data_IF_419510848957
#
_entry.id   IF_419510848957
#
_cell.length_a   1.000
_cell.length_b   1.000
_cell.length_c   1.000
_cell.angle_alpha   90.00
_cell.angle_beta   90.00
_cell.angle_gamma   90.00
#
_symmetry.space_group_name_H-M   'P 1'
#
loop_
_entity.id
_entity.type
_entity.pdbx_description
1 polymer ?
#
# COMPACT_ATOMS: atom_id res chain seq x y z
N UNK A 1 0.83 10.67 26.55
CA UNK A 1 0.85 9.41 26.28
C UNK A 1 1.66 9.22 24.70
N UNK A 2 3.07 8.17 24.86
CA UNK A 2 3.51 8.34 23.83
C UNK A 2 3.49 7.13 22.94
N UNK A 3 3.20 7.15 21.45
CA UNK A 3 2.69 6.03 20.22
C UNK A 3 4.25 4.99 20.55
N UNK A 4 3.82 4.20 20.95
CA UNK A 4 4.40 2.31 20.69
C UNK A 4 4.56 2.53 19.22
N UNK A 5 5.73 2.45 18.23
CA UNK A 5 5.98 1.98 17.41
C UNK A 5 6.80 0.95 17.21
N UNK A 6 6.28 -0.40 16.73
CA UNK A 6 7.60 -1.77 16.22
C UNK A 6 7.62 -1.84 14.83
N UNK A 7 9.18 -1.66 14.57
CA UNK A 7 9.20 -2.10 12.82
C UNK A 7 9.83 -3.49 13.07
N UNK A 8 9.52 -3.88 11.78
CA UNK A 8 9.69 -5.56 11.46
C UNK A 8 10.25 -5.07 9.51
N UNK A 9 11.09 -6.27 9.72
CA UNK A 9 11.18 -6.62 8.09
C UNK A 9 10.41 -7.95 7.84
N UNK A 10 9.91 -8.02 6.31
CA UNK A 10 8.90 -8.80 6.02
C UNK A 10 8.42 -9.07 4.43
N UNK A 11 7.86 -9.74 4.33
CA UNK A 11 7.55 -10.29 3.35
C UNK A 11 5.98 -9.83 2.71
N UNK A 12 5.69 -9.01 1.87
CA UNK A 12 4.28 -8.94 1.86
C UNK A 12 3.47 -9.88 1.34
N UNK A 13 4.26 -11.10 -0.14
CA UNK A 13 3.25 -12.01 0.47
C UNK A 13 3.38 -12.93 1.11
N UNK A 14 3.98 -12.72 2.78
CA UNK A 14 3.55 -13.58 3.56
C UNK A 14 4.15 -12.90 4.82
N UNK A 15 3.04 -12.32 4.90
CA UNK A 15 3.28 -10.94 6.54
C UNK A 15 3.14 -11.89 7.46
N UNK A 16 4.72 -11.35 8.30
CA UNK A 16 5.03 -12.09 10.14
C UNK A 16 4.49 -11.80 10.83
N UNK A 17 2.76 -11.50 10.29
CA UNK A 17 2.19 -11.21 11.48
C UNK A 17 0.77 -12.66 12.06
N UNK A 18 0.51 -12.70 12.64
CA UNK A 18 -0.95 -13.66 13.05
C UNK A 18 -1.96 -13.25 12.49
N UNK A 19 -2.58 -14.60 12.11
CA UNK A 19 -4.09 -14.83 11.35
C UNK A 19 -5.09 -13.86 12.38
N UNK A 20 -5.59 -12.94 11.95
CA UNK A 20 -7.16 -12.67 12.63
C UNK A 20 -6.17 -11.54 14.04
N UNK A 21 -4.97 -11.03 13.99
CA UNK A 21 -4.28 -10.45 15.01
C UNK A 21 -4.54 -8.81 14.81
N UNK A 22 -4.98 -8.10 13.60
CA UNK A 22 -4.84 -6.66 13.18
C UNK A 22 -6.25 -6.36 13.19
N UNK A 23 -6.67 -4.63 14.01
CA UNK A 23 -7.61 -4.13 13.96
C UNK A 23 -7.44 -3.57 12.37
N UNK A 24 -6.43 -2.74 11.94
CA UNK A 24 -6.67 -2.10 11.03
C UNK A 24 -5.09 -2.17 9.83
N UNK A 25 -5.35 -2.31 9.36
CA UNK A 25 -4.21 -1.93 7.86
C UNK A 25 -4.48 -0.82 7.72
N UNK A 26 -3.09 0.16 7.27
CA UNK A 26 -2.76 0.86 6.35
C UNK A 26 -1.77 0.95 5.25
N UNK A 27 -2.32 0.77 3.69
CA UNK A 27 -1.35 0.32 2.87
C UNK A 27 -1.15 1.99 2.11
N UNK A 28 -0.10 2.43 1.78
CA UNK A 28 0.07 3.09 1.21
C UNK A 28 1.35 3.48 0.25
N UNK A 29 0.98 3.59 -1.45
CA UNK A 29 1.50 3.11 -2.33
C UNK A 29 2.08 2.09 -2.68
N UNK A 30 2.37 1.16 -1.88
CA UNK A 30 2.51 -0.54 -1.90
C UNK A 30 1.09 -1.14 -2.96
N UNK A 31 2.42 -2.56 -3.42
CA UNK A 31 1.23 -3.54 -3.95
C UNK A 31 0.18 -4.16 -2.93
N UNK A 32 -0.60 -4.37 -3.73
CA UNK A 32 -1.55 -5.20 -2.71
C UNK A 32 -1.44 -7.02 -2.31
N UNK A 33 -1.70 -7.60 -1.33
CA UNK A 33 -1.96 -8.73 -1.29
C UNK A 33 -3.37 -9.07 -0.73
N UNK A 34 -4.54 -8.72 -1.10
CA UNK A 34 -5.49 -9.14 0.01
C UNK A 34 -6.01 -10.40 0.15
N UNK A 35 -5.58 -11.36 -0.13
CA UNK A 35 -4.97 -12.48 0.69
C UNK A 35 -4.34 -12.42 1.53
N UNK A 36 -3.44 -11.83 1.88
CA UNK A 36 -2.66 -11.88 3.19
C UNK A 36 -3.21 -10.67 4.20
N UNK A 37 -3.81 -9.36 3.56
CA UNK A 37 -4.44 -8.65 4.19
C UNK A 37 -5.81 -9.30 5.01
N UNK A 38 -6.26 -10.06 4.07
CA UNK A 38 -7.64 -11.34 4.88
C UNK A 38 -6.89 -11.57 6.02
N UNK A 39 -6.02 -12.10 5.93
CA UNK A 39 -5.37 -13.44 6.90
C UNK A 39 -5.31 -12.76 7.78
N UNK A 40 -4.37 -11.42 8.15
CA UNK A 40 -3.85 -11.09 9.25
C UNK A 40 -5.04 -10.08 9.50
N UNK A 41 -5.88 -9.52 9.01
CA UNK A 41 -7.21 -8.73 9.59
C UNK A 41 -8.32 -9.42 10.27
N UNK A 42 -8.34 -9.22 11.36
CA UNK A 42 -9.67 -9.68 12.28
C UNK A 42 -11.47 -9.50 11.10
N UNK A 43 -12.46 -10.37 11.61
CA UNK A 43 -13.43 -10.52 10.94
C UNK A 43 -14.09 -9.23 10.58
N UNK A 44 -13.68 -8.01 11.20
CA UNK A 44 -14.69 -6.80 10.71
C UNK A 44 -12.95 -5.81 11.10
N UNK A 45 -12.00 -6.20 10.65
CA UNK A 45 -10.65 -5.44 10.60
C UNK A 45 -11.26 -4.62 9.55
N UNK A 46 -10.09 -3.07 9.46
CA UNK A 46 -10.17 -2.08 8.43
C UNK A 46 -9.15 -2.38 7.48
N UNK A 47 -9.35 -2.12 6.14
CA UNK A 47 -8.47 -1.99 5.09
C UNK A 47 -8.47 -0.80 4.46
N UNK A 48 -7.30 0.32 4.68
CA UNK A 48 -7.19 1.42 4.08
C UNK A 48 -6.01 1.47 3.14
N UNK A 49 -6.37 1.73 1.83
CA UNK A 49 -5.33 1.80 1.12
C UNK A 49 -5.80 3.34 0.33
N UNK A 50 -4.22 3.78 0.25
CA UNK A 50 -3.96 4.85 -0.23
C UNK A 50 -3.22 4.66 -1.79
N UNK A 51 -3.67 4.91 -2.53
CA UNK A 51 -3.11 4.63 -4.23
C UNK A 51 -3.42 5.93 -4.52
N UNK A 52 -2.16 6.43 -5.97
CA UNK A 52 -1.98 7.49 -6.91
C UNK A 52 -3.54 7.88 -7.63
N UNK A 53 -3.47 8.87 -7.69
CA UNK A 53 -4.23 8.79 -8.79
C UNK A 53 -3.57 9.59 -10.39
N UNK A 54 -4.41 9.81 -11.15
CA UNK A 54 -3.89 10.13 -12.66
C UNK A 54 -3.11 11.26 -12.55
N UNK A 55 -3.11 12.29 -11.61
CA UNK A 55 -2.55 13.64 -11.19
C UNK A 55 -1.13 13.62 -10.15
N UNK A 56 -1.20 12.46 -9.60
CA UNK A 56 -0.14 12.40 -9.31
C UNK A 56 1.21 12.42 -9.54
N UNK A 57 2.01 13.54 -9.46
CA UNK A 57 3.55 13.73 -9.95
C UNK A 57 3.15 14.71 -11.31
N UNK A 58 1.81 14.78 -11.81
CA UNK A 58 1.39 15.30 -13.02
C UNK A 58 3.00 16.30 -13.78
N UNK A 59 3.00 17.37 -12.54
CA UNK A 59 4.42 18.24 -13.08
C UNK A 59 5.54 17.80 -13.64
N UNK A 60 6.27 16.71 -12.09
CA UNK A 60 7.31 16.22 -12.93
C UNK A 60 7.43 15.22 -13.76
N UNK A 61 6.19 14.69 -13.57
CA UNK A 61 5.70 13.42 -15.50
C UNK A 61 5.97 14.37 -16.55
N UNK A 62 5.34 15.71 -16.53
CA UNK A 62 5.43 16.89 -17.74
C UNK A 62 7.36 17.13 -18.21
N UNK A 63 8.03 17.48 -16.85
CA UNK A 63 9.77 17.86 -16.88
C UNK A 63 10.30 16.87 -17.86
N UNK A 64 10.32 15.39 -16.85
CA UNK A 64 10.89 14.23 -17.54
C UNK A 64 10.05 13.38 -18.76
N UNK A 65 8.95 13.65 -19.75
CA UNK A 65 8.29 13.43 -20.23
C UNK A 65 9.00 12.24 -21.15
N UNK A 66 10.06 12.85 -21.84
CA UNK A 66 11.12 12.30 -23.22
C UNK A 66 11.70 10.94 -22.74
N UNK A 67 11.76 11.05 -21.35
CA UNK A 67 12.63 9.70 -20.55
C UNK A 67 11.59 9.01 -19.76
N UNK A 68 10.62 9.08 -20.06
CA UNK A 68 9.37 7.86 -19.57
C UNK A 68 8.69 6.59 -20.60
N UNK A 69 9.46 5.97 -20.27
CA UNK A 69 8.63 4.37 -21.07
C UNK A 69 6.98 4.87 -21.46
N UNK A 70 6.43 5.01 -19.77
CA UNK A 70 4.85 4.99 -19.46
C UNK A 70 4.48 6.69 -19.26
N UNK A 71 3.88 7.23 -20.42
CA UNK A 71 4.00 8.49 -20.25
C UNK A 71 2.15 8.88 -19.08
N UNK A 72 1.40 7.66 -19.28
CA UNK A 72 0.04 7.41 -18.85
C UNK A 72 0.27 6.65 -17.42
N UNK A 73 -0.22 7.14 -16.17
CA UNK A 73 -0.38 6.65 -14.84
C UNK A 73 -1.51 6.22 -14.44
N UNK A 74 -1.97 5.10 -14.84
CA UNK A 74 -3.37 4.66 -13.54
C UNK A 74 -2.95 3.26 -12.91
N UNK A 75 -3.75 3.55 -11.78
CA UNK A 75 -3.61 1.88 -10.81
C UNK A 75 -5.26 1.11 -11.46
N UNK A 76 -5.95 1.45 -12.42
CA UNK A 76 -6.52 0.42 -12.70
C UNK A 76 -6.03 -1.01 -13.32
N UNK A 77 -5.78 -1.82 -12.06
CA UNK A 77 -5.33 -3.21 -12.90
C UNK A 77 -6.85 -3.96 -12.27
#
# INVERSE_FOLDING_TARGET
HSLTVNWFVGDLAHIPIQDASMDMILDIFSPANYQEFQRVLQKNGLLIKVIPNSQHLQEIRGIVADKLTNTNYSNHK
#
